data_IF_009772401165
#
_entry.id   IF_009772401165
#
_cell.length_a   1.000
_cell.length_b   1.000
_cell.length_c   1.000
_cell.angle_alpha   90.00
_cell.angle_beta   90.00
_cell.angle_gamma   90.00
#
_symmetry.space_group_name_H-M   'P 1'
#
loop_
_entity.id
_entity.type
_entity.pdbx_description
1 polymer ?
#
# COMPACT_ATOMS: atom_id res chain seq x y z
N UNK A 1 -1.50 -15.15 12.65
CA UNK A 1 -1.16 -13.74 11.74
C UNK A 1 -2.05 -12.78 11.93
N UNK A 2 -3.07 -12.51 11.09
CA UNK A 2 -4.00 -10.73 11.35
C UNK A 2 -4.75 -10.96 13.03
N UNK A 3 -4.97 -11.97 13.63
CA UNK A 3 -5.22 -11.71 14.79
C UNK A 3 -4.18 -11.71 15.87
N UNK A 4 -3.18 -11.83 15.93
CA UNK A 4 -2.15 -11.19 16.67
C UNK A 4 -1.69 -9.43 16.02
N UNK A 5 -1.72 -9.38 14.85
CA UNK A 5 -2.03 -7.58 14.31
C UNK A 5 -3.18 -6.99 14.78
N UNK A 6 -3.72 -7.35 14.99
CA UNK A 6 -5.75 -6.71 15.73
C UNK A 6 -5.55 -6.73 16.91
N UNK A 7 -5.06 -7.43 17.78
CA UNK A 7 -4.73 -7.52 19.20
C UNK A 7 -3.49 -6.65 19.66
N UNK A 8 -2.59 -6.47 18.98
CA UNK A 8 -1.30 -5.72 19.30
C UNK A 8 -1.40 -4.63 19.03
N UNK A 9 -2.14 -4.02 17.73
CA UNK A 9 -2.15 -3.04 17.37
C UNK A 9 -0.57 -2.44 16.23
N UNK A 10 -0.06 -3.77 16.11
CA UNK A 10 1.63 -3.20 15.89
C UNK A 10 1.66 -4.62 15.02
N UNK A 11 2.14 -4.07 13.95
CA UNK A 11 2.92 -4.79 12.30
C UNK A 11 4.52 -4.94 12.80
N UNK A 12 5.06 -6.49 12.36
CA UNK A 12 6.29 -6.57 12.68
C UNK A 12 6.77 -7.05 11.20
N UNK A 13 7.80 -7.70 10.51
CA UNK A 13 8.50 -8.21 9.83
C UNK A 13 8.01 -9.99 9.38
N UNK A 14 6.99 -10.05 10.26
CA UNK A 14 6.60 -11.39 10.33
C UNK A 14 4.69 -11.53 10.01
N UNK A 15 4.79 -10.20 9.63
CA UNK A 15 3.11 -9.39 9.62
C UNK A 15 2.60 -9.97 8.52
N UNK A 16 3.45 -10.43 7.18
CA UNK A 16 3.16 -10.27 5.69
C UNK A 16 3.90 -10.32 5.12
N UNK A 17 4.56 -10.99 3.52
CA UNK A 17 5.72 -10.83 2.72
C UNK A 17 5.22 -9.11 1.87
N UNK A 18 4.19 -8.60 1.55
CA UNK A 18 4.10 -6.93 1.22
C UNK A 18 4.56 -6.03 3.04
N UNK A 19 3.87 -6.17 3.37
CA UNK A 19 3.78 -5.34 4.69
C UNK A 19 5.05 -5.29 5.06
N UNK A 20 6.40 -6.03 5.15
CA UNK A 20 7.22 -5.23 5.15
C UNK A 20 8.05 -4.23 4.48
N UNK A 21 7.64 -3.61 3.40
CA UNK A 21 7.25 -2.25 2.69
C UNK A 21 7.10 -1.42 4.36
N UNK A 22 7.28 -0.38 3.88
CA UNK A 22 6.82 0.74 4.50
C UNK A 22 5.54 1.34 4.09
N UNK A 23 5.39 1.88 3.45
CA UNK A 23 4.23 2.38 2.68
C UNK A 23 3.18 1.28 2.59
N UNK A 24 3.05 0.07 2.45
CA UNK A 24 2.31 -1.17 2.94
C UNK A 24 2.30 -1.55 4.05
N UNK A 25 3.15 -1.36 5.14
CA UNK A 25 3.36 -1.18 6.05
C UNK A 25 2.02 0.13 6.82
N UNK A 26 2.64 1.56 6.57
CA UNK A 26 1.69 2.36 6.83
C UNK A 26 0.02 2.36 6.32
N UNK A 27 -0.18 1.99 5.49
CA UNK A 27 -1.59 1.79 5.20
C UNK A 27 -2.42 0.68 5.88
N UNK A 28 -1.66 -0.71 6.22
CA UNK A 28 -2.01 -0.96 7.43
C UNK A 28 -1.91 -0.71 8.74
N UNK A 29 -1.57 0.20 9.33
CA UNK A 29 -1.22 0.54 10.29
C UNK A 29 -2.27 1.66 10.74
N UNK A 30 -2.55 2.27 9.04
CA UNK A 30 -3.51 3.44 9.41
C UNK A 30 -5.05 3.19 9.03
N UNK A 31 -5.70 1.76 8.75
CA UNK A 31 -6.40 0.64 8.91
C UNK A 31 -7.02 0.91 10.44
N UNK A 32 -5.86 0.15 11.08
CA UNK A 32 -5.71 -0.32 12.24
C UNK A 32 -6.32 1.06 13.25
N UNK A 33 -5.71 2.33 13.00
CA UNK A 33 -5.66 3.88 13.31
C UNK A 33 -6.81 3.83 13.79
N UNK A 34 -8.55 3.76 12.20
CA UNK A 34 -9.21 4.24 11.58
C UNK A 34 -10.39 3.19 12.22
N UNK A 35 -9.73 1.68 12.98
CA UNK A 35 -10.45 1.00 13.96
C UNK A 35 -10.53 0.25 12.99
N UNK A 36 -10.32 -0.22 11.55
CA UNK A 36 -10.44 -1.47 11.03
C UNK A 36 -10.23 -3.00 11.78
N UNK A 37 -11.11 -4.10 11.70
CA UNK A 37 -10.44 -5.08 11.49
C UNK A 37 -9.50 -5.35 10.58
N UNK A 38 -8.42 -6.27 10.61
CA UNK A 38 -7.56 -6.58 9.60
C UNK A 38 -7.80 -7.70 9.06
N UNK A 39 -8.44 -8.90 8.20
CA UNK A 39 -8.15 -10.09 7.60
C UNK A 39 -7.27 -10.56 7.09
N UNK A 40 -6.86 -11.88 6.55
CA UNK A 40 -6.10 -12.53 5.45
C UNK A 40 -6.86 -13.11 5.03
N UNK A 41 -7.13 -13.42 3.46
CA UNK A 41 -7.54 -14.29 2.71
C UNK A 41 -6.60 -15.10 1.39
N UNK A 42 -5.47 -14.75 1.57
CA UNK A 42 -4.42 -15.71 1.11
C UNK A 42 -4.73 -16.76 1.09
N UNK A 43 -4.23 -17.94 -0.26
CA UNK A 43 -4.43 -19.40 -0.31
C UNK A 43 -3.32 -20.37 0.17
N UNK A 44 -3.66 -21.26 0.57
CA UNK A 44 -2.51 -21.52 1.11
C UNK A 44 -1.31 -22.32 0.25
N UNK A 45 -0.15 -22.45 0.48
CA UNK A 45 0.99 -22.35 -0.30
C UNK A 45 0.92 -23.74 -1.49
N UNK A 46 1.64 -23.64 -2.74
CA UNK A 46 1.49 -24.67 -3.48
C UNK A 46 0.32 -24.55 -4.92
N UNK A 47 -0.91 -23.61 -4.30
CA UNK A 47 -1.64 -23.53 -5.58
C UNK A 47 -1.32 -22.70 -6.39
N UNK A 48 -1.42 -23.41 -7.34
CA UNK A 48 -1.66 -22.76 -9.12
C UNK A 48 -2.48 -21.28 -8.62
N UNK A 49 -2.80 -20.47 -10.41
CA UNK A 49 -3.49 -19.20 -9.93
C UNK A 49 -4.83 -19.57 -10.44
N UNK A 50 -4.89 -20.94 -10.36
CA UNK A 50 -7.27 -20.88 -10.21
C UNK A 50 -7.41 -21.26 -9.03
N UNK A 51 -6.89 -22.56 -8.57
CA UNK A 51 -6.83 -22.68 -7.12
C UNK A 51 -6.54 -21.70 -6.08
N UNK A 52 -5.58 -20.99 -6.20
CA UNK A 52 -5.37 -19.77 -5.03
C UNK A 52 -6.95 -18.29 -5.79
N UNK A 53 -7.11 -17.80 -6.57
CA UNK A 53 -8.11 -17.25 -6.72
C UNK A 53 -9.47 -17.68 -6.28
N UNK A 54 -9.71 -18.99 -6.59
CA UNK A 54 -11.23 -19.89 -5.65
C UNK A 54 -10.50 -19.57 -4.31
N UNK A 55 -9.41 -20.33 -3.26
CA UNK A 55 -9.32 -19.97 -2.32
C UNK A 55 -9.04 -18.71 -1.36
N UNK A 56 -9.00 -17.94 -2.16
CA UNK A 56 -8.69 -16.64 -1.55
C UNK A 56 -10.42 -15.87 -1.69
N UNK A 57 -11.23 -16.28 -2.59
CA UNK A 57 -12.86 -16.01 -2.35
C UNK A 57 -12.92 -17.03 -1.56
N UNK A 58 -13.12 -17.76 -1.09
CA UNK A 58 -13.56 -18.87 -0.18
C UNK A 58 -13.43 -18.21 1.42
N UNK A 59 -11.89 -17.97 1.66
CA UNK A 59 -11.69 -17.44 2.30
C UNK A 59 -12.12 -15.90 3.01
N UNK A 60 -12.22 -15.08 2.07
CA UNK A 60 -13.26 -13.69 2.00
C UNK A 60 -14.75 -14.30 2.56
N UNK A 61 -15.05 -14.85 1.63
CA UNK A 61 -16.46 -15.29 2.21
C UNK A 61 -16.70 -15.76 3.87
N UNK A 62 -16.18 -16.84 4.07
CA UNK A 62 -16.15 -17.32 5.17
C UNK A 62 -15.83 -16.17 6.16
N UNK A 63 -15.07 -15.25 6.34
CA UNK A 63 -14.87 -13.85 7.06
C UNK A 63 -16.41 -13.52 6.83
N UNK A 64 -16.43 -12.98 5.88
CA UNK A 64 -17.80 -12.27 5.85
C UNK A 64 -19.40 -13.12 6.79
N UNK A 65 -19.27 -13.88 6.57
CA UNK A 65 -20.37 -14.90 7.33
C UNK A 65 -20.19 -14.85 8.16
N UNK A 66 -19.05 -14.34 8.99
CA UNK A 66 -18.40 -14.67 10.63
C UNK A 66 -18.55 -13.19 11.29
N UNK A 67 -18.19 -12.14 10.18
CA UNK A 67 -18.05 -10.66 10.31
C UNK A 67 -19.24 -9.91 11.02
N UNK A 68 -19.55 -8.64 11.73
CA UNK A 68 -20.09 -7.81 12.39
C UNK A 68 -20.43 -7.46 10.93
N UNK A 69 -21.65 -7.16 10.54
CA UNK A 69 -22.38 -6.23 9.00
C UNK A 69 -21.43 -5.10 9.13
N UNK A 70 -20.90 -5.04 8.16
CA UNK A 70 -19.81 -3.47 7.89
C UNK A 70 -20.24 -3.08 6.01
N UNK A 71 -19.35 -2.44 6.27
CA UNK A 71 -18.53 -2.39 4.90
C UNK A 71 -17.03 -2.86 5.06
N UNK A 72 -16.67 -3.22 3.71
CA UNK A 72 -15.20 -4.26 3.87
C UNK A 72 -14.98 -4.03 2.44
N UNK A 73 -13.51 -3.34 2.49
CA UNK A 73 -12.57 -3.05 1.45
C UNK A 73 -11.43 -4.37 1.73
N UNK A 74 -11.70 -4.99 -0.07
CA UNK A 74 -10.83 -5.98 0.02
C UNK A 74 -9.03 -4.98 -0.68
N UNK A 75 -8.04 -4.86 -0.72
CA UNK A 75 -6.87 -4.51 -1.64
C UNK A 75 -6.52 -6.02 -1.97
N UNK A 76 -6.33 -5.95 -3.06
CA UNK A 76 -5.79 -6.88 -4.47
C UNK A 76 -4.87 -6.38 -5.42
N UNK A 77 -4.03 -7.56 -5.50
CA UNK A 77 -3.12 -6.83 -6.80
C UNK A 77 -4.12 -7.45 -8.35
N UNK A 78 -3.69 -5.94 -8.84
CA UNK A 78 -4.12 -6.12 -10.34
C UNK A 78 -5.45 -6.99 -10.56
N UNK A 79 -5.27 -7.98 -11.27
CA UNK A 79 -6.28 -8.55 -11.97
C UNK A 79 -7.29 -9.58 -10.54
N UNK A 80 -7.01 -9.39 -9.69
CA UNK A 80 -8.35 -10.19 -9.12
C UNK A 80 -9.32 -9.75 -9.04
N UNK A 81 -9.37 -7.82 -8.70
CA UNK A 81 -10.29 -6.95 -8.48
C UNK A 81 -11.16 -7.31 -9.93
N UNK A 82 -11.08 -8.24 -11.17
CA UNK A 82 -11.68 -8.62 -11.74
C UNK A 82 -13.12 -9.09 -11.86
N UNK A 83 -13.83 -8.98 -12.45
CA UNK A 83 -15.03 -9.02 -11.65
C UNK A 83 -16.05 -10.73 -13.68
N UNK A 84 -14.53 -10.63 -14.32
CA UNK A 84 -14.93 -11.30 -15.76
C UNK A 84 -14.10 -12.52 -15.89
N UNK A 85 -13.93 -13.14 -16.65
CA UNK A 85 -13.04 -14.28 -17.16
C UNK A 85 -11.53 -13.59 -17.21
N UNK A 86 -10.58 -14.36 -16.99
CA UNK A 86 -9.50 -13.60 -16.90
C UNK A 86 -8.51 -15.02 -17.60
N UNK A 87 -7.24 -14.86 -18.92
CA UNK A 87 -6.93 -16.12 -19.07
C UNK A 87 -6.24 -16.78 -18.37
N UNK A 88 -5.87 -16.36 -17.37
CA UNK A 88 -4.38 -17.41 -16.03
C UNK A 88 -5.17 -18.03 -15.55
N UNK A 89 -6.37 -17.60 -15.02
CA UNK A 89 -7.06 -18.64 -14.04
C UNK A 89 -8.75 -18.41 -14.28
N UNK A 90 -8.91 -18.67 -15.07
CA UNK A 90 -10.67 -18.94 -15.86
C UNK A 90 -11.50 -17.43 -15.21
N UNK A 91 -11.44 -17.26 -13.60
CA UNK A 91 -12.17 -16.16 -13.16
C UNK A 91 -11.32 -15.83 -11.97
N UNK A 92 -11.18 -14.76 -11.72
CA UNK A 92 -10.72 -13.98 -11.21
C UNK A 92 -11.48 -13.94 -9.34
N UNK A 93 -11.20 -13.65 -8.21
CA UNK A 93 -11.59 -13.62 -7.21
C UNK A 93 -12.72 -12.72 -6.83
N UNK A 94 -12.80 -11.62 -7.02
CA UNK A 94 -13.94 -10.40 -7.52
C UNK A 94 -15.08 -10.97 -8.07
N UNK A 95 -14.91 -11.44 -9.36
CA UNK A 95 -16.25 -12.81 -10.05
C UNK A 95 -16.45 -13.97 -9.38
N UNK A 96 -15.65 -14.56 -8.24
CA UNK A 96 -15.87 -15.32 -7.70
C UNK A 96 -16.63 -15.06 -6.19
N UNK A 97 -16.52 -13.66 -5.71
CA UNK A 97 -16.87 -13.43 -4.75
C UNK A 97 -18.76 -12.87 -5.11
N UNK A 98 -18.82 -12.32 -6.15
CA UNK A 98 -20.18 -11.77 -6.78
C UNK A 98 -20.74 -12.99 -6.90
N UNK A 99 -20.68 -14.21 -7.52
CA UNK A 99 -21.30 -15.34 -7.12
C UNK A 99 -21.44 -16.03 -5.66
N UNK A 100 -20.57 -16.52 -5.08
CA UNK A 100 -20.17 -17.15 -3.69
C UNK A 100 -21.48 -16.11 -2.75
N UNK A 101 -20.98 -14.88 -2.85
CA UNK A 101 -22.24 -14.35 -1.84
C UNK A 101 -23.28 -13.87 -2.38
N UNK A 102 -23.41 -13.40 -3.87
CA UNK A 102 -24.84 -13.11 -4.45
C UNK A 102 -24.82 -11.23 -4.09
N UNK A 103 -23.94 -10.82 -3.84
CA UNK A 103 -23.40 -9.70 -3.77
C UNK A 103 -22.99 -9.00 -5.10
N UNK A 104 -22.63 -7.52 -5.62
CA UNK A 104 -22.16 -7.01 -6.64
C UNK A 104 -21.11 -5.98 -5.53
N UNK A 105 -19.82 -6.55 -6.06
CA UNK A 105 -18.32 -5.49 -4.94
C UNK A 105 -18.61 -4.78 -5.78
N UNK A 106 -18.09 -3.79 -5.39
CA UNK A 106 -17.53 -2.08 -6.07
C UNK A 106 -16.21 -2.30 -6.73
N UNK A 107 -15.63 -2.61 -7.76
CA UNK A 107 -14.32 -2.90 -8.14
C UNK A 107 -13.54 -1.63 -8.89
N UNK A 108 -12.50 -1.47 -8.22
CA UNK A 108 -11.94 0.00 -8.50
C UNK A 108 -10.27 -1.11 -8.90
N UNK A 109 -9.96 -0.54 -10.36
CA UNK A 109 -8.89 -0.80 -11.17
C UNK A 109 -8.17 0.32 -10.66
N UNK A 110 -6.64 0.64 -10.00
CA UNK A 110 -5.97 0.88 -10.00
C UNK A 110 -4.60 1.02 -10.64
N UNK A 111 -4.39 0.08 -11.44
CA UNK A 111 -3.30 -0.62 -12.41
C UNK A 111 -3.19 -0.19 -14.24
N UNK A 112 -4.32 -0.37 -14.46
CA UNK A 112 -4.78 -0.27 -16.11
C UNK A 112 -3.70 1.44 -16.67
N UNK A 113 -3.52 2.32 -15.90
CA UNK A 113 -2.92 3.62 -16.34
C UNK A 113 -1.51 3.60 -15.01
N UNK A 114 -0.55 2.75 -14.92
CA UNK A 114 0.40 3.38 -14.47
C UNK A 114 1.50 3.64 -15.07
N UNK A 115 2.33 5.14 -14.43
CA UNK A 115 3.09 5.62 -14.70
C UNK A 115 3.99 4.71 -14.75
N UNK A 116 5.34 5.39 -16.05
CA UNK A 116 6.30 4.40 -16.47
C UNK A 116 7.67 4.70 -16.33
N UNK A 117 8.70 4.23 -16.78
CA UNK A 117 9.86 4.99 -16.71
C UNK A 117 10.26 5.74 -17.70
N UNK A 118 9.23 5.74 -18.68
CA UNK A 118 9.77 7.08 -19.83
C UNK A 118 8.69 7.16 -20.44
N UNK A 119 7.79 8.56 -20.70
CA UNK A 119 6.42 8.69 -21.58
C UNK A 119 5.96 7.96 -22.70
N UNK A 120 7.10 7.51 -23.35
CA UNK A 120 7.10 6.82 -25.12
C UNK A 120 6.24 5.46 -24.26
N UNK A 121 6.56 4.79 -23.13
CA UNK A 121 5.97 3.74 -22.57
C UNK A 121 4.34 4.09 -21.94
N UNK A 122 3.91 4.93 -21.89
CA UNK A 122 2.91 5.23 -20.88
C UNK A 122 1.57 5.34 -21.93
N UNK A 123 0.46 5.00 -21.36
CA UNK A 123 -0.97 5.09 -21.85
C UNK A 123 -1.58 6.28 -22.14
N UNK A 124 -1.51 7.05 -23.21
CA UNK A 124 -2.24 8.23 -23.31
C UNK A 124 -2.90 8.81 -22.71
N UNK A 125 -3.91 8.01 -21.43
CA UNK A 125 -5.25 8.25 -21.04
C UNK A 125 -4.42 8.89 -19.40
N UNK A 126 -3.10 8.73 -19.56
CA UNK A 126 -2.19 9.29 -18.30
C UNK A 126 -2.06 10.55 -18.25
N UNK A 127 -1.65 11.57 -19.34
CA UNK A 127 -1.62 12.78 -19.65
C UNK A 127 -2.81 13.37 -19.67
N UNK A 128 -4.02 13.25 -19.57
CA UNK A 128 -5.37 13.80 -19.53
C UNK A 128 -5.76 14.14 -17.71
N UNK A 129 -4.93 13.34 -17.17
CA UNK A 129 -4.84 13.86 -15.72
C UNK A 129 -4.03 15.13 -15.52
N UNK A 130 -4.10 16.12 -15.29
CA UNK A 130 -3.54 17.51 -15.29
C UNK A 130 -3.77 18.08 -13.62
N UNK A 131 -4.48 17.50 -13.13
CA UNK A 131 -4.43 17.48 -11.92
C UNK A 131 -3.67 17.04 -11.18
N UNK A 132 -3.73 17.13 -9.89
CA UNK A 132 -2.63 17.44 -8.22
C UNK A 132 -3.13 15.50 -7.55
N UNK A 133 -4.44 15.35 -8.09
CA UNK A 133 -5.40 14.00 -7.49
C UNK A 133 -5.63 13.14 -8.59
N UNK A 134 -6.14 11.87 -8.22
CA UNK A 134 -6.83 10.77 -8.89
C UNK A 134 -7.66 11.21 -9.29
N UNK A 135 -7.81 10.85 -10.79
CA UNK A 135 -9.47 11.02 -11.13
C UNK A 135 -9.85 10.09 -12.28
N UNK A 136 -11.28 9.76 -12.39
CA UNK A 136 -12.12 9.38 -13.40
C UNK A 136 -12.96 9.58 -14.22
N UNK A 137 -12.61 9.27 -15.34
CA UNK A 137 -12.84 9.37 -16.58
C UNK A 137 -14.52 9.05 -16.87
N UNK A 138 -15.63 10.28 -17.03
CA UNK A 138 -17.12 10.10 -17.33
C UNK A 138 -17.36 10.72 -18.88
N UNK A 139 -18.01 10.02 -19.75
CA UNK A 139 -18.56 10.85 -20.94
C UNK A 139 -19.61 11.66 -20.32
N UNK A 140 -20.23 12.54 -21.49
CA UNK A 140 -21.50 13.51 -21.62
C UNK A 140 -22.08 12.88 -21.09
N UNK A 141 -22.86 11.27 -20.88
CA UNK A 141 -24.17 11.08 -20.09
C UNK A 141 -23.89 10.78 -18.69
N UNK A 142 -22.51 11.08 -18.06
CA UNK A 142 -22.47 10.26 -16.86
C UNK A 142 -21.63 8.89 -16.50
N UNK A 143 -21.38 8.41 -18.16
CA UNK A 143 -20.68 6.61 -17.94
C UNK A 143 -19.57 7.11 -17.73
N UNK A 144 -19.10 6.29 -16.46
CA UNK A 144 -17.80 6.21 -16.35
C UNK A 144 -17.02 4.99 -17.43
N UNK A 145 -15.48 5.53 -17.53
CA UNK A 145 -14.76 4.91 -18.85
C UNK A 145 -14.60 3.60 -17.39
N UNK A 146 -14.50 2.65 -18.00
CA UNK A 146 -13.93 1.35 -16.95
C UNK A 146 -13.21 0.62 -18.07
N UNK A 147 -12.53 0.87 -19.40
CA UNK A 147 -11.35 -0.16 -20.19
C UNK A 147 -12.28 0.28 -21.61
N UNK A 148 -11.65 -0.11 -22.54
CA UNK A 148 -11.70 -0.34 -23.93
C UNK A 148 -12.58 -1.72 -24.21
N UNK A 149 -12.76 -2.83 -23.67
CA UNK A 149 -13.02 -3.81 -23.98
C UNK A 149 -14.91 -3.87 -24.10
N UNK A 150 -14.88 -4.89 -24.89
CA UNK A 150 -16.40 -4.78 -24.46
C UNK A 150 -17.21 -5.62 -23.16
N UNK A 151 -16.22 -6.24 -22.79
CA UNK A 151 -16.32 -6.34 -21.40
C UNK A 151 -15.82 -5.91 -20.34
N UNK A 152 -16.62 -5.38 -19.59
CA UNK A 152 -15.76 -4.58 -18.50
C UNK A 152 -15.14 -5.44 -17.48
N UNK A 153 -13.93 -5.23 -17.09
CA UNK A 153 -13.78 -5.89 -15.72
C UNK A 153 -13.93 -5.58 -14.31
N UNK A 154 -13.99 -3.90 -14.04
CA UNK A 154 -14.19 -3.70 -13.03
C UNK A 154 -15.08 -2.37 -13.13
N UNK A 155 -15.78 -2.05 -11.99
CA UNK A 155 -16.65 -0.80 -12.28
C UNK A 155 -15.51 0.96 -12.42
N UNK A 156 -14.66 0.71 -12.45
CA UNK A 156 -14.33 2.11 -12.36
C UNK A 156 -12.44 1.82 -12.55
N UNK A 157 -11.76 2.80 -13.68
CA UNK A 157 -10.45 2.85 -13.54
C UNK A 157 -9.99 4.34 -13.04
N UNK A 158 -9.03 4.30 -11.81
CA UNK A 158 -8.61 5.68 -11.93
C UNK A 158 -7.10 5.93 -12.68
N UNK A 159 -7.14 7.11 -12.49
CA UNK A 159 -5.71 7.54 -13.42
C UNK A 159 -4.99 8.50 -12.15
N UNK A 160 -3.89 8.01 -11.80
CA UNK A 160 -3.38 8.93 -10.76
C UNK A 160 -2.51 10.19 -11.75
N UNK A 161 -2.15 11.05 -10.67
CA UNK A 161 -1.63 11.75 -11.45
C UNK A 161 -0.17 11.65 -11.60
N UNK A 162 1.04 12.22 -12.67
CA UNK A 162 2.46 11.98 -12.45
C UNK A 162 3.01 12.54 -11.08
N UNK A 163 4.12 11.38 -10.90
CA UNK A 163 4.47 11.48 -9.24
C UNK A 163 5.54 12.53 -9.84
N UNK A 164 5.54 13.73 -8.62
CA UNK A 164 6.79 14.62 -8.26
C UNK A 164 7.49 14.61 -7.52
N UNK A 165 8.92 15.31 -7.93
CA UNK A 165 10.10 14.76 -6.71
C UNK A 165 10.02 15.91 -6.06
N UNK A 166 10.22 15.88 -4.51
CA UNK A 166 10.71 16.75 -3.79
C UNK A 166 11.43 16.02 -2.49
N UNK A 167 13.01 16.42 -2.34
CA UNK A 167 14.17 15.91 -1.64
C UNK A 167 14.77 14.66 -2.16
N UNK A 168 14.43 14.57 -3.68
CA UNK A 168 14.78 13.11 -4.07
C UNK A 168 13.56 12.19 -4.14
N UNK A 169 12.78 12.21 -3.19
CA UNK A 169 11.32 11.37 -2.95
C UNK A 169 10.31 11.66 -3.86
N UNK A 170 9.58 10.30 -3.92
CA UNK A 170 8.05 10.95 -4.60
C UNK A 170 7.11 12.20 -3.73
N UNK A 171 6.71 12.92 -4.30
CA UNK A 171 5.58 13.77 -3.71
C UNK A 171 4.26 13.80 -2.71
N UNK A 172 4.09 11.92 -3.37
CA UNK A 172 2.91 11.20 -2.28
C UNK A 172 3.17 11.12 -1.17
N UNK A 173 4.82 11.24 -0.62
CA UNK A 173 4.67 10.75 0.55
C UNK A 173 4.66 11.61 1.58
N UNK A 174 4.77 12.63 0.76
CA UNK A 174 4.34 14.43 1.82
C UNK A 174 3.18 14.14 1.62
N UNK A 175 2.05 13.18 1.22
CA UNK A 175 0.51 14.13 1.37
C UNK A 175 0.05 12.86 2.79
N UNK A 176 -0.13 13.81 3.26
CA UNK A 176 -0.40 13.55 4.65
C UNK A 176 0.43 13.47 6.03
N UNK A 177 1.69 13.43 5.40
CA UNK A 177 2.88 13.51 6.60
C UNK A 177 3.59 15.16 6.77
N UNK A 178 4.57 14.73 7.70
CA UNK A 178 4.94 16.18 7.55
C UNK A 178 6.49 15.81 7.95
N UNK A 179 7.36 16.66 6.99
CA UNK A 179 8.98 16.61 6.66
C UNK A 179 9.50 16.86 8.32
N UNK A 180 10.39 15.84 8.78
CA UNK A 180 11.13 15.82 9.72
C UNK A 180 12.60 15.46 9.47
N UNK A 181 13.67 16.64 9.45
CA UNK A 181 15.22 16.98 8.73
C UNK A 181 15.78 16.08 9.67
N UNK A 182 17.02 15.45 9.39
CA UNK A 182 17.56 14.42 10.65
C UNK A 182 19.13 15.40 10.70
N UNK A 183 19.12 15.47 12.47
CA UNK A 183 20.26 16.15 12.65
C UNK A 183 21.60 15.76 12.25
N UNK A 184 22.72 16.14 11.83
CA UNK A 184 23.55 15.86 11.69
C UNK A 184 24.45 15.66 12.34
N UNK A 185 24.57 15.80 14.34
CA UNK A 185 25.19 15.25 15.48
C UNK A 185 25.31 13.96 15.26
N UNK A 186 23.80 13.15 14.75
CA UNK A 186 24.36 12.04 15.11
C UNK A 186 24.92 11.20 13.77
N UNK A 187 25.04 11.57 12.84
CA UNK A 187 25.97 11.17 11.63
C UNK A 187 27.40 11.04 12.00
N UNK A 188 27.83 10.13 12.01
CA UNK A 188 29.60 10.04 12.54
C UNK A 188 29.94 9.40 11.30
N UNK A 189 29.61 8.57 10.26
CA UNK A 189 29.79 7.72 8.92
C UNK A 189 28.92 7.64 8.12
N UNK A 190 28.96 7.63 6.81
CA UNK A 190 28.33 7.41 5.33
C UNK A 190 28.53 5.63 4.92
N UNK A 191 27.96 5.19 4.30
CA UNK A 191 26.32 5.45 4.19
C UNK A 191 25.93 5.38 5.46
N UNK A 192 24.63 5.48 6.02
CA UNK A 192 23.77 5.38 7.29
C UNK A 192 22.66 5.23 6.51
N UNK A 193 22.06 4.19 7.15
CA UNK A 193 20.63 3.68 6.78
C UNK A 193 19.73 4.78 8.05
N UNK A 194 18.84 5.30 7.68
CA UNK A 194 17.88 6.15 9.03
C UNK A 194 16.31 5.79 8.64
N UNK A 195 16.32 4.65 10.03
CA UNK A 195 14.75 4.64 10.02
C UNK A 195 14.16 5.14 11.15
N UNK A 196 12.57 5.10 10.61
CA UNK A 196 12.01 6.27 11.34
C UNK A 196 10.87 4.83 12.22
N UNK A 197 10.81 4.30 13.63
CA UNK A 197 9.71 3.42 14.21
C UNK A 197 8.58 4.01 15.01
N UNK A 198 7.25 3.78 14.90
CA UNK A 198 6.40 4.59 15.58
C UNK A 198 6.44 3.90 17.41
N UNK A 199 6.50 4.96 18.64
CA UNK A 199 6.73 4.77 19.54
C UNK A 199 6.57 2.65 20.21
N UNK A 200 7.67 2.26 20.40
CA UNK A 200 7.46 1.07 20.62
C UNK A 200 7.31 -0.13 19.57
N UNK A 201 7.48 -0.03 18.30
CA UNK A 201 7.61 -0.68 17.42
C UNK A 201 8.97 -1.17 16.88
N UNK A 202 10.25 -0.68 17.46
CA UNK A 202 11.06 -0.61 17.13
C UNK A 202 11.90 -2.36 17.76
N UNK A 203 11.27 -2.33 19.27
CA UNK A 203 11.71 -3.40 20.31
C UNK A 203 10.76 -4.58 19.63
N UNK A 204 9.71 -4.59 18.86
CA UNK A 204 8.89 -5.26 18.74
C UNK A 204 8.88 -6.36 17.41
N UNK A 205 10.53 -5.97 16.42
CA UNK A 205 10.75 -5.84 15.09
C UNK A 205 9.81 -5.39 14.41
N UNK A 206 9.38 -4.64 14.73
CA UNK A 206 8.15 -3.39 13.68
C UNK A 206 8.50 -3.31 12.27
N UNK A 207 7.91 -3.20 11.57
CA UNK A 207 7.87 -2.43 10.21
C UNK A 207 8.17 -0.05 10.58
N UNK A 208 9.31 -0.10 10.16
CA UNK A 208 9.48 1.82 10.41
C UNK A 208 8.40 2.28 9.43
N UNK A 209 8.05 3.23 9.53
CA UNK A 209 6.90 4.21 8.86
C UNK A 209 7.75 4.98 7.89
N UNK A 210 9.09 4.52 7.48
CA UNK A 210 9.80 5.68 7.06
C UNK A 210 11.08 5.19 6.87
N UNK A 211 11.65 5.17 5.78
CA UNK A 211 13.20 4.93 5.52
C UNK A 211 13.71 5.50 4.53
N UNK A 212 15.21 6.14 4.64
CA UNK A 212 16.35 6.39 3.64
C UNK A 212 17.49 5.95 4.29
N UNK A 213 18.01 6.03 2.95
CA UNK A 213 19.93 6.06 2.87
C UNK A 213 20.48 6.91 2.68
N UNK A 214 21.22 7.81 3.62
CA UNK A 214 21.78 9.02 3.45
C UNK A 214 23.51 8.71 3.04
N UNK A 215 23.84 8.88 2.02
CA UNK A 215 25.22 8.10 1.29
C UNK A 215 26.28 9.24 1.51
N UNK A 216 25.78 10.58 1.60
CA UNK A 216 26.93 11.71 2.42
C UNK A 216 26.30 12.72 2.83
N UNK A 217 27.35 14.20 3.05
CA UNK A 217 26.71 15.02 3.69
C UNK A 217 26.07 16.01 3.40
N UNK A 218 25.95 16.08 1.66
CA UNK A 218 25.13 16.74 1.03
C UNK A 218 23.92 16.34 0.79
N UNK A 219 23.36 14.65 1.10
CA UNK A 219 22.10 13.60 0.68
C UNK A 219 21.25 14.93 1.66
N UNK A 220 20.04 15.16 1.14
CA UNK A 220 18.37 15.16 1.85
C UNK A 220 18.41 13.97 3.25
N UNK A 221 18.32 14.73 3.93
CA UNK A 221 18.23 13.96 4.82
C UNK A 221 16.29 13.84 6.09
N UNK A 222 15.48 13.52 5.06
CA UNK A 222 14.25 13.97 5.02
C UNK A 222 13.49 12.98 5.42
N UNK A 223 12.92 12.44 6.58
CA UNK A 223 11.54 11.88 6.60
C UNK A 223 9.99 12.34 6.30
N UNK A 224 9.34 11.51 6.15
CA UNK A 224 7.75 12.09 6.06
C UNK A 224 7.31 11.17 7.26
N UNK A 225 6.76 11.73 8.65
CA UNK A 225 6.03 11.09 9.09
C UNK A 225 4.78 11.58 9.09
N UNK A 226 3.65 10.55 9.54
CA UNK A 226 2.45 11.13 10.00
C UNK A 226 2.36 11.69 11.94
N UNK A 227 1.58 12.81 12.10
CA UNK A 227 1.61 13.11 13.47
C UNK A 227 1.77 11.70 15.05
N UNK A 228 2.66 11.90 15.00
CA UNK A 228 2.69 11.49 16.46
C UNK A 228 4.45 10.84 17.00
N UNK A 229 4.14 10.32 17.74
CA UNK A 229 6.12 9.50 18.64
C UNK A 229 6.90 8.32 17.66
N UNK A 230 7.60 8.92 17.91
CA UNK A 230 8.40 8.08 17.28
C UNK A 230 10.25 7.81 17.15
N UNK A 231 10.66 6.34 17.43
CA UNK A 231 12.34 5.88 17.89
C UNK A 231 12.77 6.24 16.00
N UNK A 232 13.65 7.09 16.27
CA UNK A 232 14.29 7.02 14.85
C UNK A 232 15.97 6.71 15.62
N UNK A 233 16.31 5.32 14.01
CA UNK A 233 17.27 4.44 14.45
C UNK A 233 18.26 4.94 13.42
N UNK A 234 19.37 5.40 13.61
CA UNK A 234 20.80 5.27 12.81
C UNK A 234 21.62 3.62 12.80
N UNK A 235 21.85 3.40 11.42
CA UNK A 235 22.31 2.01 11.15
C UNK A 235 23.25 2.30 10.40
N UNK A 236 24.40 1.99 10.58
CA UNK A 236 26.06 2.08 9.65
C UNK A 236 25.98 1.11 8.42
N UNK A 237 26.26 0.90 7.82
CA UNK A 237 26.61 -0.33 6.78
C UNK A 237 26.68 -1.67 6.39
N UNK A 238 26.90 -2.05 8.10
CA UNK A 238 27.29 -3.31 8.33
C UNK A 238 25.98 -3.65 9.37
N UNK A 239 24.66 -2.42 9.63
CA UNK A 239 23.51 -2.59 10.06
C UNK A 239 23.73 -2.39 11.70
N UNK A 240 24.79 -2.60 12.24
CA UNK A 240 25.27 -1.72 14.22
C UNK A 240 24.30 -0.27 14.05
N UNK A 241 23.82 -0.25 15.21
CA UNK A 241 22.69 1.14 15.97
C UNK A 241 24.19 2.05 15.77
N UNK A 242 24.13 3.35 15.23
CA UNK A 242 25.19 4.25 15.50
C UNK A 242 24.66 5.20 16.76
N UNK A 243 22.76 5.33 16.45
CA UNK A 243 22.46 6.44 17.16
C UNK A 243 21.36 5.74 17.12
N UNK A 244 20.57 5.99 18.00
CA UNK A 244 18.72 6.31 18.32
C UNK A 244 17.93 7.31 19.41
N UNK A 245 17.16 8.10 19.45
CA UNK A 245 16.43 8.98 20.04
C UNK A 245 15.01 9.04 19.69
N UNK A 246 14.05 9.82 20.24
CA UNK A 246 12.94 10.04 20.20
C UNK A 246 12.40 11.21 19.59
N UNK A 247 11.23 11.52 18.76
CA UNK A 247 11.26 12.70 18.34
C UNK A 247 9.16 12.85 18.98
N UNK A 248 8.65 13.80 18.45
CA UNK A 248 7.43 13.52 18.40
C UNK A 248 7.63 15.10 16.63
N UNK A 249 6.41 14.37 16.24
CA UNK A 249 5.69 15.19 14.95
C UNK A 249 4.34 15.60 15.29
N UNK A 250 4.34 16.90 15.62
CA UNK A 250 3.22 17.98 15.75
C UNK A 250 2.06 18.33 14.85
#
# INVERSE_FOLDING_TARGET
MTKKINESGVLTIESGYYTQEPEFGNLVSEALRLGYTIFGYEASEGKNGKDREIEQAENIQKFIEHAPKGKIIIHCGYAHAFENGYPAWGKAMAGRLKENLKIDPFTIDQTMFLEKSDDQYEHEFIKLNTTNYPVVLADQHDRIYNGSNEVKQTDIVVIHPKTQFMDSRPDWVGKGNYRYTIPDSGISQYPVLILAYRAGEFDKNGIPSDVIEVTGRDSGKSLFLAKGKYEIVLKNKNYNIMDKYEIEVK
#
